data_IF_116163809371
#
_entry.id   IF_116163809371
#
_cell.length_a   1.000
_cell.length_b   1.000
_cell.length_c   1.000
_cell.angle_alpha   90.00
_cell.angle_beta   90.00
_cell.angle_gamma   90.00
#
_symmetry.space_group_name_H-M   'P 1'
#
loop_
_entity.id
_entity.type
_entity.pdbx_description
1 polymer ?
#
# COMPACT_ATOMS: atom_id res chain seq x y z
N UNK A 1 -5.58 11.65 -6.62
CA UNK A 1 -5.45 11.53 -8.17
C UNK A 1 -5.98 9.63 -8.04
N UNK A 2 -7.39 10.22 -8.00
CA UNK A 2 -8.42 8.68 -8.30
C UNK A 2 -7.78 8.00 -9.89
N UNK A 3 -7.19 7.09 -9.99
CA UNK A 3 -6.80 6.49 -11.45
C UNK A 3 -8.28 5.83 -11.74
N UNK A 4 -8.63 6.07 -12.71
CA UNK A 4 -10.16 5.01 -13.09
C UNK A 4 -9.69 4.06 -13.57
N UNK A 5 -8.41 3.23 -14.53
CA UNK A 5 -7.78 2.39 -14.80
C UNK A 5 -6.09 2.26 -14.99
N UNK A 6 -6.10 1.41 -14.43
CA UNK A 6 -4.07 1.29 -14.50
C UNK A 6 -3.65 -0.42 -14.69
N UNK A 7 -2.38 -0.66 -14.60
CA UNK A 7 -1.68 -1.73 -14.64
C UNK A 7 -0.95 -1.88 -13.27
N UNK A 8 -1.12 -2.78 -12.90
CA UNK A 8 -0.52 -3.59 -11.47
C UNK A 8 0.88 -3.35 -12.04
N UNK A 9 2.54 -3.52 -11.02
CA UNK A 9 3.60 -3.83 -11.63
C UNK A 9 3.54 -5.56 -12.01
N UNK A 10 2.56 -6.69 -11.55
CA UNK A 10 2.60 -7.51 -11.76
C UNK A 10 1.51 -8.11 -12.65
N UNK A 11 1.20 -6.99 -13.96
CA UNK A 11 0.22 -7.34 -14.84
C UNK A 11 -1.16 -7.29 -15.41
N UNK A 12 -1.34 -7.09 -13.61
CA UNK A 12 -2.83 -7.19 -13.60
C UNK A 12 -3.75 -5.84 -13.90
N UNK A 13 -4.93 -5.87 -14.81
CA UNK A 13 -5.75 -4.29 -14.75
C UNK A 13 -6.53 -4.15 -13.56
N UNK A 14 -6.45 -2.93 -13.07
CA UNK A 14 -6.70 -1.93 -11.60
C UNK A 14 -7.29 -1.35 -12.22
N UNK A 15 -8.57 -0.91 -11.39
CA UNK A 15 -9.25 0.57 -11.54
C UNK A 15 -10.82 0.37 -11.08
N UNK A 16 -11.45 1.36 -11.67
CA UNK A 16 -13.22 1.70 -11.10
C UNK A 16 -13.70 0.91 -12.43
N UNK A 17 -14.48 -0.18 -12.51
CA UNK A 17 -14.96 -1.16 -13.29
C UNK A 17 -14.44 -2.44 -13.64
N UNK A 18 -13.19 -2.50 -13.22
CA UNK A 18 -12.46 -4.01 -13.57
C UNK A 18 -12.85 -4.88 -12.88
N UNK A 19 -13.65 -5.98 -13.05
CA UNK A 19 -13.68 -6.78 -12.99
C UNK A 19 -12.61 -8.04 -12.43
N UNK A 20 -12.81 -8.40 -11.66
CA UNK A 20 -11.84 -9.05 -10.73
C UNK A 20 -12.42 -9.85 -9.74
N UNK A 21 -11.73 -11.41 -9.25
CA UNK A 21 -11.80 -11.91 -7.89
C UNK A 21 -11.21 -11.46 -6.88
N UNK A 22 -11.85 -11.28 -5.47
CA UNK A 22 -11.43 -11.56 -4.20
C UNK A 22 -9.49 -12.23 -4.48
N UNK A 23 -8.57 -11.57 -3.93
CA UNK A 23 -7.67 -12.58 -3.30
C UNK A 23 -7.48 -13.25 -2.16
N UNK A 24 -8.61 -13.64 -1.73
CA UNK A 24 -8.83 -14.58 -0.89
C UNK A 24 -8.75 -16.01 -1.18
N UNK A 25 -7.85 -16.68 -1.04
CA UNK A 25 -8.00 -18.56 -1.43
C UNK A 25 -8.82 -19.19 -1.33
N UNK A 26 -9.84 -19.01 -0.14
CA UNK A 26 -11.24 -19.05 -0.52
C UNK A 26 -12.59 -18.90 -1.04
N UNK A 27 -11.80 -17.26 -1.87
CA UNK A 27 -13.23 -16.36 -2.01
C UNK A 27 -13.34 -16.51 -3.83
N UNK A 28 -14.49 -16.71 -4.56
CA UNK A 28 -14.59 -16.52 -5.22
C UNK A 28 -15.61 -15.14 -5.58
N UNK A 29 -15.55 -14.08 -4.90
CA UNK A 29 -16.46 -13.19 -4.85
C UNK A 29 -15.95 -12.37 -6.07
N UNK A 30 -16.70 -11.98 -6.97
CA UNK A 30 -16.21 -10.62 -7.98
C UNK A 30 -16.44 -9.49 -7.18
N UNK A 31 -15.49 -8.57 -7.25
CA UNK A 31 -14.78 -7.41 -7.30
C UNK A 31 -14.65 -6.71 -8.35
N UNK A 32 -14.70 -5.25 -8.05
CA UNK A 32 -14.40 -4.37 -8.96
C UNK A 32 -12.70 -4.06 -8.12
N UNK A 33 -11.82 -4.40 -9.15
CA UNK A 33 -10.27 -4.01 -8.71
C UNK A 33 -10.03 -2.73 -8.76
N UNK A 34 -10.40 -1.86 -7.74
CA UNK A 34 -10.64 -0.19 -7.61
C UNK A 34 -10.63 -0.26 -5.98
N UNK A 35 -9.83 0.94 -5.56
CA UNK A 35 -9.26 1.31 -4.39
C UNK A 35 -10.08 1.04 -3.45
N UNK A 36 -11.67 0.33 -3.68
CA UNK A 36 -12.92 0.31 -2.27
C UNK A 36 -11.94 -0.47 -1.79
N UNK A 37 -11.57 -1.70 -2.58
CA UNK A 37 -11.22 -3.34 -2.34
C UNK A 37 -9.87 -3.69 -2.24
N UNK A 38 -8.75 -2.52 -2.20
CA UNK A 38 -7.11 -2.67 -2.26
C UNK A 38 -7.50 -2.57 -0.98
N UNK A 39 -5.97 -3.56 -0.35
CA UNK A 39 -5.60 -3.28 1.29
C UNK A 39 -3.96 -2.22 1.11
N UNK A 40 -4.35 -1.29 1.01
CA UNK A 40 -3.15 -0.21 1.49
C UNK A 40 -4.13 1.02 0.61
N UNK A 41 -2.87 2.10 0.82
CA UNK A 41 -3.27 3.26 -0.06
C UNK A 41 -3.00 3.55 -1.42
N UNK A 42 -2.12 2.60 -1.84
CA UNK A 42 -0.96 2.58 -3.25
C UNK A 42 -1.90 2.21 -4.10
N UNK A 43 -2.60 2.43 -5.41
CA UNK A 43 -3.05 2.03 -6.21
C UNK A 43 -2.07 1.09 -7.28
N UNK A 44 -0.52 1.21 -7.43
CA UNK A 44 0.53 0.79 -7.95
C UNK A 44 0.70 -0.90 -7.15
N UNK A 45 -0.20 -0.94 -5.62
CA UNK A 45 0.21 -1.96 -4.47
C UNK A 45 1.09 -1.79 -3.72
N UNK A 46 2.22 -2.69 -3.31
CA UNK A 46 3.17 -2.76 -2.43
C UNK A 46 4.56 -1.32 -2.94
N UNK A 47 4.60 -0.53 -2.89
CA UNK A 47 5.92 0.46 -4.09
C UNK A 47 6.93 0.48 -2.65
N UNK A 48 6.92 0.61 -1.86
CA UNK A 48 7.54 1.32 -0.80
C UNK A 48 7.72 0.81 0.68
N UNK A 49 8.37 1.07 1.09
CA UNK A 49 9.03 0.33 2.46
C UNK A 49 7.88 1.14 3.78
N UNK A 50 7.59 2.67 3.32
CA UNK A 50 6.84 3.34 4.05
C UNK A 50 5.44 3.22 4.17
N UNK A 51 4.89 2.43 3.10
CA UNK A 51 3.65 2.17 3.22
C UNK A 51 3.07 0.53 3.94
N UNK A 52 1.85 0.69 4.55
CA UNK A 52 1.03 -0.33 4.89
C UNK A 52 -0.07 -0.83 3.77
N UNK A 53 -0.38 -1.83 4.11
CA UNK A 53 -1.03 -3.13 3.20
C UNK A 53 -0.23 -3.75 2.63
N UNK A 54 -0.87 -4.62 1.49
CA UNK A 54 -0.08 -5.76 1.26
C UNK A 54 -0.61 -6.13 -0.48
N UNK A 55 -1.10 -4.73 -0.77
CA UNK A 55 -1.44 -4.33 -2.05
C UNK A 55 -2.37 -5.49 -3.28
N UNK A 56 -2.81 -6.45 -2.76
CA UNK A 56 -4.01 -7.27 -3.12
C UNK A 56 -5.19 -6.47 -3.04
N UNK A 57 -6.73 -6.93 -3.81
CA UNK A 57 -7.86 -6.91 -3.39
C UNK A 57 -8.54 -7.70 -2.90
N UNK A 58 -9.84 -7.41 -1.64
CA UNK A 58 -10.15 -8.72 -1.11
C UNK A 58 -12.17 -7.82 -0.94
N UNK A 59 -12.87 -8.57 -1.20
CA UNK A 59 -14.64 -8.42 -1.11
C UNK A 59 -14.47 -7.08 0.51
N UNK A 60 -15.49 -6.41 0.22
CA UNK A 60 -15.89 -5.99 1.54
C UNK A 60 -15.68 -6.74 3.21
N UNK A 61 -16.43 -8.04 2.63
CA UNK A 61 -16.11 -9.43 4.35
C UNK A 61 -14.58 -9.70 4.15
N UNK A 62 -13.65 -9.84 3.52
CA UNK A 62 -12.33 -10.14 3.62
C UNK A 62 -11.32 -9.18 3.75
N UNK A 63 -11.70 -7.90 3.44
CA UNK A 63 -10.76 -6.83 3.49
C UNK A 63 -10.50 -6.29 4.90
N UNK A 64 -11.36 -6.56 5.80
CA UNK A 64 -10.86 -6.28 7.13
C UNK A 64 -10.32 -6.81 8.06
N UNK A 65 -10.60 -8.48 7.44
CA UNK A 65 -9.68 -9.44 8.42
C UNK A 65 -8.77 -10.79 7.57
N UNK A 66 -8.32 -10.53 6.52
CA UNK A 66 -7.87 -11.19 5.15
C UNK A 66 -6.01 -11.44 6.18
N UNK A 67 -6.05 -11.28 7.39
CA UNK A 67 -4.11 -11.55 7.77
C UNK A 67 -3.59 -10.88 7.47
N UNK A 68 -3.91 -9.49 7.02
CA UNK A 68 -2.41 -8.76 6.10
C UNK A 68 -1.11 -8.91 6.53
N UNK A 69 -0.22 -9.27 6.02
CA UNK A 69 1.14 -9.55 6.13
C UNK A 69 1.59 -8.17 6.78
N UNK A 70 1.51 -7.35 6.21
CA UNK A 70 1.75 -5.76 5.89
C UNK A 70 0.46 -4.79 6.83
N UNK A 71 -0.30 -5.02 8.00
CA UNK A 71 -1.18 -4.47 8.66
C UNK A 71 -0.17 -2.92 8.74
N UNK A 72 -1.50 -1.92 9.24
CA UNK A 72 -1.10 -0.68 9.36
C UNK A 72 -0.80 -0.44 10.81
N UNK A 73 0.21 0.13 11.35
CA UNK A 73 0.50 0.42 12.54
C UNK A 73 -0.62 0.98 13.20
N UNK A 74 -1.72 0.56 14.18
CA UNK A 74 -3.00 0.93 15.30
C UNK A 74 -2.51 1.50 16.12
N UNK A 75 -1.41 1.43 17.02
CA UNK A 75 -0.59 1.41 18.26
C UNK A 75 -0.05 3.39 17.77
N UNK A 76 -0.97 4.44 18.76
CA UNK A 76 -0.08 5.95 18.49
C UNK A 76 1.28 5.69 19.11
N UNK A 77 1.98 5.94 18.25
CA UNK A 77 3.42 6.25 18.34
C UNK A 77 3.83 7.53 18.85
N UNK A 78 4.22 7.86 20.44
CA UNK A 78 4.59 9.12 21.03
C UNK A 78 5.74 9.79 20.24
N UNK A 79 6.47 9.10 19.62
CA UNK A 79 7.73 9.33 18.58
C UNK A 79 7.26 10.01 17.01
N UNK A 80 7.37 10.94 16.74
CA UNK A 80 7.75 11.58 15.17
C UNK A 80 8.60 10.56 14.02
N UNK A 81 9.07 9.54 14.79
CA UNK A 81 9.69 8.50 14.18
C UNK A 81 9.19 7.49 13.12
N UNK A 82 9.82 7.07 12.24
CA UNK A 82 9.23 5.88 11.62
C UNK A 82 8.82 4.75 12.25
N UNK A 83 7.89 4.03 12.16
CA UNK A 83 7.84 2.74 12.98
C UNK A 83 9.59 2.09 12.81
N UNK A 84 9.86 1.69 11.80
CA UNK A 84 11.26 1.22 11.48
C UNK A 84 12.35 1.46 12.20
N UNK A 85 12.29 2.96 12.57
CA UNK A 85 13.37 3.36 13.88
C UNK A 85 12.95 2.82 15.24
N UNK A 86 11.51 2.51 16.09
CA UNK A 86 11.07 2.67 17.28
C UNK A 86 11.52 1.14 17.43
N UNK A 87 12.56 0.82 18.79
CA UNK A 87 12.77 -0.03 19.32
C UNK A 87 11.29 -0.95 19.52
N UNK A 88 11.35 -2.12 19.35
CA UNK A 88 10.19 -3.21 19.25
C UNK A 88 9.29 -3.56 18.21
N UNK A 89 9.29 -2.66 17.81
CA UNK A 89 8.76 -2.39 16.02
C UNK A 89 9.08 -3.47 15.06
N UNK A 90 9.47 -4.44 15.31
CA UNK A 90 10.36 -5.43 14.75
C UNK A 90 9.74 -6.15 13.60
N UNK A 91 8.26 -6.04 13.91
CA UNK A 91 6.89 -6.79 13.39
C UNK A 91 6.64 -6.65 11.74
N UNK A 92 6.18 -7.08 10.82
CA UNK A 92 5.76 -6.43 9.49
C UNK A 92 4.88 -5.93 9.38
N UNK A 93 4.86 -4.77 9.99
CA UNK A 93 3.55 -3.63 10.21
C UNK A 93 4.21 -2.60 10.10
N UNK A 94 3.92 -1.68 8.49
CA UNK A 94 4.47 -0.41 8.73
C UNK A 94 3.55 0.81 9.30
N UNK A 95 4.17 1.95 9.28
CA UNK A 95 3.60 3.47 9.41
C UNK A 95 1.78 3.72 8.23
N UNK A 96 1.13 4.32 8.62
CA UNK A 96 0.26 4.99 7.46
C UNK A 96 0.74 6.46 7.68
N UNK A 97 1.59 7.12 8.22
CA UNK A 97 1.79 8.47 8.79
C UNK A 97 3.48 8.53 8.44
N UNK A 98 3.85 8.20 7.03
CA UNK A 98 5.24 8.89 6.66
C UNK A 98 4.69 10.39 6.53
N UNK A 99 5.14 11.10 7.50
CA UNK A 99 5.41 12.61 6.88
C UNK A 99 6.24 13.22 5.94
N UNK A 100 6.02 13.52 4.76
CA UNK A 100 6.91 13.46 3.54
C UNK A 100 7.84 14.71 4.38
N UNK A 101 8.85 14.81 4.38
CA UNK A 101 9.95 15.77 4.21
C UNK A 101 11.11 15.96 3.44
N UNK A 102 11.06 16.74 2.09
CA UNK A 102 11.95 17.56 1.59
C UNK A 102 13.39 17.20 1.44
N UNK A 103 14.44 16.70 1.41
CA UNK A 103 15.72 16.86 0.83
C UNK A 103 15.84 15.34 0.38
N UNK A 104 15.72 14.73 -0.87
CA UNK A 104 17.08 15.46 -1.70
C UNK A 104 16.39 15.02 -2.86
N UNK A 105 16.22 16.22 -3.79
CA UNK A 105 16.85 16.02 -5.68
C UNK A 105 18.24 15.85 -5.16
N UNK A 106 18.48 14.96 -5.60
CA UNK A 106 20.09 14.75 -6.37
C UNK A 106 20.17 15.57 -7.62
N UNK A 107 19.85 16.59 -7.18
CA UNK A 107 20.37 17.48 -8.64
C UNK A 107 21.78 16.34 -9.28
N UNK A 108 21.67 16.33 -10.01
CA UNK A 108 22.83 15.43 -10.91
C UNK A 108 23.82 16.60 -11.18
N UNK A 109 24.91 16.70 -10.60
CA UNK A 109 26.36 17.35 -10.30
C UNK A 109 26.05 18.37 -12.24
N UNK A 110 26.01 19.98 -12.16
CA UNK A 110 27.05 20.32 -13.14
C UNK A 110 27.69 19.56 -13.62
N UNK A 111 27.43 19.17 -15.41
CA UNK A 111 28.37 18.83 -16.30
C UNK A 111 29.54 20.05 -16.14
N UNK A 112 30.46 19.98 -16.04
CA UNK A 112 31.71 21.05 -16.43
C UNK A 112 31.82 21.25 -17.47
N UNK A 113 32.33 22.07 -17.82
CA UNK A 113 32.46 22.55 -19.99
C UNK A 113 33.28 21.62 -20.51
#
# INVERSE_FOLDING_TARGET
>A
MSLAYYILPDGREAGYGVAAECDDSQCHQLIDRGRGYLCGDNPLGRKEDDEAGCGNYFCLVHLPDHRCPVPGCDMPCEDALPCSLVRGHDRPHRNTTARPDTRTRRRSPPRRP
#
